data_IF_099616121097
#
_entry.id   IF_099616121097
#
_cell.length_a   1.000
_cell.length_b   1.000
_cell.length_c   1.000
_cell.angle_alpha   90.00
_cell.angle_beta   90.00
_cell.angle_gamma   90.00
#
_symmetry.space_group_name_H-M   'P 1'
#
loop_
_entity.id
_entity.type
_entity.pdbx_description
1 polymer ?
#
# COMPACT_ATOMS: atom_id res chain seq x y z
N UNK A 1 0.74 4.57 -22.99
CA UNK A 1 -0.46 4.64 -21.97
C UNK A 1 -0.10 3.36 -21.46
N UNK A 2 -0.19 1.93 -21.71
CA UNK A 2 0.03 0.97 -20.37
C UNK A 2 1.37 1.68 -19.45
N UNK A 3 1.98 1.94 -19.47
CA UNK A 3 3.10 2.81 -18.74
C UNK A 3 2.97 3.92 -17.94
N UNK A 4 1.38 4.99 -18.60
CA UNK A 4 1.04 5.55 -17.52
C UNK A 4 0.29 5.20 -16.54
N UNK A 5 -0.33 3.83 -17.04
CA UNK A 5 -1.30 3.47 -15.80
C UNK A 5 -0.19 2.61 -14.61
N UNK A 6 0.93 2.13 -15.07
CA UNK A 6 1.98 1.60 -14.51
C UNK A 6 2.17 2.89 -13.59
N UNK A 7 2.98 3.62 -13.90
CA UNK A 7 3.26 4.99 -13.17
C UNK A 7 2.47 5.64 -12.15
N UNK A 8 1.18 5.41 -12.29
CA UNK A 8 0.39 6.15 -11.63
C UNK A 8 -0.27 5.06 -10.18
N UNK A 9 0.16 3.74 -10.55
CA UNK A 9 -0.19 2.75 -9.92
C UNK A 9 1.15 2.57 -9.01
N UNK A 10 2.55 2.81 -9.42
CA UNK A 10 3.32 3.33 -8.76
C UNK A 10 3.38 4.45 -7.83
N UNK A 11 2.92 5.25 -7.93
CA UNK A 11 3.03 6.17 -7.13
C UNK A 11 1.82 6.14 -6.37
N UNK A 12 0.85 5.89 -6.26
CA UNK A 12 -0.30 5.09 -5.44
C UNK A 12 0.51 4.29 -4.17
N UNK A 13 1.62 3.14 -5.00
CA UNK A 13 2.19 2.50 -3.96
C UNK A 13 2.94 3.11 -2.81
N UNK A 14 3.60 4.19 -3.47
CA UNK A 14 4.43 4.81 -2.87
C UNK A 14 4.02 6.12 -1.92
N UNK A 15 2.46 6.43 -1.91
CA UNK A 15 1.69 7.29 -1.22
C UNK A 15 1.30 5.68 0.39
N UNK A 16 0.60 4.94 -0.22
CA UNK A 16 0.47 4.00 0.61
C UNK A 16 1.73 4.05 1.57
N UNK A 17 2.70 3.44 1.26
CA UNK A 17 4.11 2.94 2.14
C UNK A 17 4.41 3.79 3.14
N UNK A 18 3.97 5.40 2.53
CA UNK A 18 4.18 6.32 3.54
C UNK A 18 3.06 6.99 4.18
N UNK A 19 2.13 6.29 4.32
CA UNK A 19 0.69 6.14 5.08
C UNK A 19 1.25 5.20 5.84
N UNK A 20 1.64 3.87 5.19
CA UNK A 20 1.86 2.86 6.59
C UNK A 20 2.65 2.98 7.44
N UNK A 21 3.73 3.66 7.29
CA UNK A 21 5.25 4.14 7.96
C UNK A 21 4.30 5.42 8.94
N UNK A 22 3.65 6.23 8.70
CA UNK A 22 3.11 6.82 9.35
C UNK A 22 1.75 6.45 10.72
N UNK A 23 1.31 5.18 9.84
CA UNK A 23 0.22 4.50 10.72
C UNK A 23 1.45 3.66 11.71
N UNK A 24 2.56 3.20 11.40
CA UNK A 24 3.15 2.22 12.04
C UNK A 24 4.01 3.31 13.59
N UNK A 25 4.43 4.72 13.12
CA UNK A 25 4.46 5.42 14.54
C UNK A 25 3.43 5.77 15.22
N UNK A 26 2.10 6.12 14.72
CA UNK A 26 0.95 6.71 15.01
C UNK A 26 0.59 5.39 15.78
N UNK A 27 0.74 4.06 15.54
CA UNK A 27 0.26 2.86 16.36
C UNK A 27 1.68 2.58 17.75
N UNK A 28 2.63 2.72 17.33
CA UNK A 28 3.84 3.02 18.31
C UNK A 28 3.17 4.02 19.60
N UNK A 29 2.71 5.34 19.13
CA UNK A 29 2.57 6.21 19.98
C UNK A 29 1.27 6.05 20.97
N UNK A 30 0.61 5.40 20.17
CA UNK A 30 -1.26 4.82 20.80
C UNK A 30 -0.82 3.85 22.05
N UNK A 31 -0.01 3.22 21.23
CA UNK A 31 0.48 1.84 22.53
C UNK A 31 1.11 2.31 23.81
N UNK A 32 1.96 3.20 23.52
CA UNK A 32 2.73 3.85 24.61
C UNK A 32 2.06 4.59 25.38
N UNK A 33 0.74 5.11 25.24
CA UNK A 33 -0.03 6.50 25.91
C UNK A 33 -1.23 5.49 26.48
N UNK A 34 -1.65 4.72 25.86
CA UNK A 34 -2.88 3.40 26.42
C UNK A 34 -3.79 4.35 25.25
N UNK A 35 -3.55 4.80 24.06
CA UNK A 35 -4.60 5.05 23.58
C UNK A 35 -5.21 3.80 22.16
N UNK A 36 -6.07 4.25 21.80
CA UNK A 36 -7.05 2.90 21.15
C UNK A 36 -6.15 2.31 20.14
N UNK A 37 -4.76 1.89 20.25
CA UNK A 37 -3.80 1.21 19.24
C UNK A 37 -4.29 0.50 17.91
N UNK A 38 -5.36 -0.86 18.38
CA UNK A 38 -5.75 -1.15 17.67
C UNK A 38 -6.71 -0.57 16.51
N UNK A 39 -7.55 0.34 16.41
CA UNK A 39 -8.26 1.09 15.52
C UNK A 39 -7.16 1.57 14.67
N UNK A 40 -5.90 1.98 15.00
CA UNK A 40 -4.94 2.31 13.93
C UNK A 40 -3.93 0.96 13.43
N UNK A 41 -4.15 -0.13 14.03
CA UNK A 41 -3.32 -1.52 13.61
C UNK A 41 -4.44 -2.04 12.80
N UNK A 42 -5.76 -1.90 13.24
CA UNK A 42 -6.64 -2.24 11.76
C UNK A 42 -6.58 -1.46 10.74
N UNK A 43 -6.58 0.11 10.74
CA UNK A 43 -6.31 0.96 9.59
C UNK A 43 -5.05 0.34 8.62
N UNK A 44 -3.80 0.48 9.56
CA UNK A 44 -2.76 -0.18 8.91
C UNK A 44 -2.78 -1.36 7.86
N UNK A 45 -3.33 -2.26 8.63
CA UNK A 45 -3.60 -3.94 7.74
C UNK A 45 -4.16 -3.38 6.65
N UNK A 46 -5.33 -2.94 6.66
CA UNK A 46 -6.19 -2.28 5.15
C UNK A 46 -5.39 -2.01 4.40
N UNK A 47 -4.70 -0.76 4.55
CA UNK A 47 -4.07 -0.07 3.71
C UNK A 47 -2.80 -0.96 2.86
N UNK A 48 -2.30 -1.65 3.82
CA UNK A 48 -1.49 -2.70 3.76
C UNK A 48 -2.02 -4.15 2.49
N UNK A 49 -2.92 -3.85 2.90
CA UNK A 49 -4.05 -5.17 1.68
C UNK A 49 -3.96 -4.91 0.59
N UNK A 50 -4.62 -3.16 0.56
CA UNK A 50 -4.87 -2.59 -0.33
C UNK A 50 -3.64 -2.51 -1.39
N UNK A 51 -2.61 -2.25 -0.72
CA UNK A 51 -0.99 -1.82 -1.36
C UNK A 51 -0.59 -3.49 -2.00
N UNK A 52 -0.86 -3.88 -1.57
CA UNK A 52 -0.43 -5.36 -2.29
C UNK A 52 -1.45 -5.96 -3.39
N UNK A 53 -2.86 -5.93 -3.67
CA UNK A 53 -3.44 -5.62 -4.42
C UNK A 53 -3.15 -4.73 -5.44
N UNK A 54 -2.90 -3.62 -5.30
CA UNK A 54 -2.07 -3.27 -6.69
C UNK A 54 -0.71 -3.90 -7.20
N UNK A 55 -0.38 -4.15 -6.15
CA UNK A 55 1.30 -4.91 -6.44
C UNK A 55 0.87 -6.07 -7.30
N UNK A 56 -0.06 -6.52 -7.47
CA UNK A 56 -0.11 -8.02 -7.97
C UNK A 56 -1.17 -7.33 -9.51
N UNK A 57 -1.64 -6.26 -9.19
CA UNK A 57 -2.49 -5.73 -10.45
C UNK A 57 -1.15 -5.95 -11.40
N UNK A 58 -0.63 -4.91 -10.94
CA UNK A 58 0.69 -4.56 -11.98
C UNK A 58 1.86 -5.69 -12.38
N UNK A 59 1.90 -6.24 -11.21
CA UNK A 59 2.60 -7.75 -12.07
C UNK A 59 1.96 -8.51 -13.36
N UNK A 60 0.37 -8.26 -12.77
CA UNK A 60 -0.30 -9.01 -13.96
C UNK A 60 -0.61 -8.38 -15.28
N UNK A 61 -0.77 -6.97 -15.05
CA UNK A 61 -0.38 -5.88 -16.62
C UNK A 61 1.02 -6.40 -16.92
N UNK A 62 2.16 -6.26 -16.00
CA UNK A 62 3.63 -6.54 -16.85
C UNK A 62 3.63 -8.18 -17.65
N UNK A 63 2.96 -9.28 -17.03
CA UNK A 63 3.04 -10.65 -17.65
C UNK A 63 2.28 -10.63 -19.08
N UNK A 64 0.88 -9.96 -18.90
CA UNK A 64 -0.13 -9.97 -20.13
C UNK A 64 1.07 -9.32 -21.37
N UNK A 65 1.81 -8.16 -21.00
CA UNK A 65 2.71 -7.48 -21.81
C UNK A 65 3.80 -8.05 -22.44
N UNK A 66 4.60 -8.60 -21.32
CA UNK A 66 5.58 -10.05 -21.65
C UNK A 66 5.65 -10.32 -22.60
N UNK A 67 4.11 -11.35 -22.32
CA UNK A 67 3.54 -12.68 -23.09
C UNK A 67 3.04 -12.05 -24.63
N UNK A 68 2.79 -10.69 -24.68
CA UNK A 68 2.80 -10.48 -26.28
C UNK A 68 4.15 -10.09 -26.69
N UNK A 69 5.36 -10.20 -26.13
CA UNK A 69 6.37 -9.81 -27.00
C UNK A 69 7.28 -11.02 -26.53
#
# INVERSE_FOLDING_TARGET
>A
MTSSVIEDRNKLISEYEKLIDRLEKAEKWASDNNYAWEFVKAYKYKIWHERDNIIKEIEFVRELLGAKY
#
